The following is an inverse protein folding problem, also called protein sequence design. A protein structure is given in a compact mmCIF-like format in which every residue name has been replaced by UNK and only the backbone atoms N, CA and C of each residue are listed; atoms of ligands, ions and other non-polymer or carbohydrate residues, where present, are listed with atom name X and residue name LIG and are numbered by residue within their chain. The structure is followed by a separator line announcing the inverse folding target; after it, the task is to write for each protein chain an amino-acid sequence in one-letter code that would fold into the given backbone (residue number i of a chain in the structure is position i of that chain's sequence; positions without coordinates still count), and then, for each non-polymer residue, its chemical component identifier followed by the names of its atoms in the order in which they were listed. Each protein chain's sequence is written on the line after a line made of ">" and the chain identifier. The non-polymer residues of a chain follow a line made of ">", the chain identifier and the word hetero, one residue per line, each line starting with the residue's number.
data_IF_271332200254
#
_entry.id   IF_271332200254
#
_cell.length_a   1.000
_cell.length_b   1.000
_cell.length_c   1.000
_cell.angle_alpha   90.00
_cell.angle_beta   90.00
_cell.angle_gamma   90.00
#
_symmetry.space_group_name_H-M   'P 1'
#
loop_
_entity.id
_entity.type
_entity.pdbx_description
1 polymer ?
#
# COMPACT_ATOMS: atom_id res chain seq x y z
N UNK A 1 5.95 -3.09 15.81
CA UNK A 1 4.53 -2.82 15.13
C UNK A 1 3.47 -3.00 16.16
N UNK A 2 2.98 -1.43 16.40
CA UNK A 2 1.46 -1.41 17.27
C UNK A 2 0.64 -1.51 16.54
N UNK A 3 -0.36 -2.47 16.90
CA UNK A 3 -1.28 -3.38 16.75
C UNK A 3 -2.83 -2.89 17.94
N UNK A 4 -3.89 -2.76 17.40
CA UNK A 4 -4.97 -2.98 17.53
C UNK A 4 -5.58 -3.60 17.19
N UNK A 5 -6.84 -4.76 18.22
CA UNK A 5 -8.24 -5.02 18.39
C UNK A 5 -9.00 -5.19 18.27
N UNK A 6 -10.19 -5.04 17.68
CA UNK A 6 -11.52 -4.73 18.15
C UNK A 6 -12.32 -6.20 17.50
N UNK A 7 -12.96 -6.44 19.02
CA UNK A 7 -13.78 -7.82 18.58
C UNK A 7 -14.73 -7.88 19.97
N UNK A 8 -15.31 -8.09 19.78
CA UNK A 8 -17.01 -8.28 21.06
C UNK A 8 -16.85 -9.64 21.59
N UNK A 9 -16.56 -10.31 21.30
CA UNK A 9 -16.61 -11.60 21.79
C UNK A 9 -14.88 -12.31 22.57
N UNK A 10 -15.25 -11.71 24.27
CA UNK A 10 -13.98 -11.95 24.72
C UNK A 10 -12.65 -13.20 24.69
N UNK A 11 -13.72 -14.41 24.23
CA UNK A 11 -12.84 -15.72 23.86
C UNK A 11 -11.68 -15.50 22.67
N UNK A 12 -12.41 -15.26 21.67
CA UNK A 12 -12.15 -14.42 20.34
C UNK A 12 -11.05 -13.29 20.38
N UNK A 13 -11.40 -12.62 20.93
CA UNK A 13 -10.27 -11.25 21.71
C UNK A 13 -9.07 -12.44 22.14
N UNK A 14 -9.00 -12.80 23.16
CA UNK A 14 -8.44 -13.43 24.25
C UNK A 14 -7.64 -14.32 23.31
N UNK A 15 -8.22 -15.70 22.12
CA UNK A 15 -7.29 -15.91 21.07
C UNK A 15 -6.93 -15.50 20.19
N UNK A 16 -7.01 -14.27 19.88
CA UNK A 16 -6.20 -13.67 18.55
C UNK A 16 -5.02 -12.83 19.80
N UNK A 17 -5.24 -12.38 20.57
CA UNK A 17 -4.09 -12.01 21.49
C UNK A 17 -2.79 -13.12 21.78
N UNK A 18 -3.04 -14.30 22.26
CA UNK A 18 -2.25 -15.63 22.50
C UNK A 18 -1.74 -15.56 21.06
N UNK A 19 -2.32 -15.73 20.05
CA UNK A 19 -1.82 -15.83 18.48
C UNK A 19 -0.41 -14.41 18.36
N UNK A 20 -1.28 -13.41 18.12
CA UNK A 20 0.24 -12.14 18.13
C UNK A 20 0.98 -12.28 19.13
N UNK A 21 0.78 -12.41 20.17
CA UNK A 21 1.64 -12.24 21.33
C UNK A 21 2.82 -13.14 21.43
N UNK A 22 3.31 -14.03 20.31
CA UNK A 22 4.20 -15.09 19.70
C UNK A 22 5.20 -14.58 19.35
N UNK A 23 4.72 -13.35 18.69
CA UNK A 23 5.74 -12.70 18.34
C UNK A 23 6.05 -11.13 18.94
N UNK A 24 7.49 -11.29 19.41
CA UNK A 24 7.89 -10.31 20.46
C UNK A 24 8.18 -8.68 19.54
N UNK A 25 8.06 -8.34 18.21
CA UNK A 25 7.84 -7.51 17.40
C UNK A 25 6.34 -6.61 17.55
N UNK A 26 5.39 -7.54 18.23
CA UNK A 26 4.12 -6.76 18.14
C UNK A 26 3.41 -6.41 19.82
N UNK A 27 3.12 -4.69 19.91
CA UNK A 27 3.00 -4.40 20.80
C UNK A 27 1.54 -4.33 20.70
N UNK A 28 0.48 -4.65 21.20
CA UNK A 28 -0.90 -4.23 21.19
C UNK A 28 -1.15 -2.97 22.58
N UNK A 29 -1.09 -2.49 21.45
CA UNK A 29 -1.76 -0.65 22.36
C UNK A 29 -3.20 -0.40 22.54
N UNK A 30 -3.95 -1.38 22.04
CA UNK A 30 -5.59 -1.24 22.20
C UNK A 30 -6.68 -2.27 22.24
N UNK A 31 -7.86 -2.45 22.74
CA UNK A 31 -8.51 -3.28 22.50
C UNK A 31 -9.84 -2.78 22.69
N UNK A 32 -10.40 -2.95 21.44
CA UNK A 32 -12.02 -2.26 21.45
C UNK A 32 -12.97 -3.49 21.86
N UNK A 33 -14.17 -3.40 21.87
CA UNK A 33 -15.05 -3.86 22.01
C UNK A 33 -16.64 -4.10 20.92
N UNK A 34 -16.59 -2.57 20.15
CA UNK A 34 -17.26 -1.97 19.65
C UNK A 34 -16.63 -0.99 18.33
N UNK A 35 -17.17 -0.80 17.06
CA UNK A 35 -16.61 -0.07 16.21
C UNK A 35 -16.30 1.47 16.54
N UNK A 36 -17.22 2.21 17.53
CA UNK A 36 -16.87 3.49 18.21
C UNK A 36 -15.45 3.59 18.86
N UNK A 37 -15.26 2.54 20.13
CA UNK A 37 -14.51 2.38 20.87
C UNK A 37 -12.92 2.10 20.57
N UNK A 38 -12.94 1.63 18.57
CA UNK A 38 -11.66 1.11 17.87
C UNK A 38 -11.71 2.26 17.21
N UNK A 39 -11.94 3.54 16.43
CA UNK A 39 -12.00 4.54 16.22
C UNK A 39 -11.55 5.35 17.33
N UNK A 40 -12.14 5.92 18.33
CA UNK A 40 -11.55 6.33 19.14
C UNK A 40 -10.01 5.83 19.82
N UNK A 41 -9.74 4.75 19.90
CA UNK A 41 -8.43 3.89 20.13
C UNK A 41 -7.08 4.33 19.14
N UNK A 42 -8.00 4.09 17.64
CA UNK A 42 -7.17 4.29 16.74
C UNK A 42 -6.43 5.99 16.63
N UNK A 43 -7.67 6.72 16.91
CA UNK A 43 -6.96 8.48 16.47
C UNK A 43 -6.10 8.59 18.24
N UNK A 44 -6.63 8.03 19.23
CA UNK A 44 -5.37 7.86 20.33
C UNK A 44 -3.95 7.42 20.22
N UNK A 45 -4.17 6.50 20.02
CA UNK A 45 -2.91 5.52 19.74
C UNK A 45 -2.20 5.18 18.31
N UNK A 46 -2.81 6.35 17.42
CA UNK A 46 -1.87 6.01 16.11
C UNK A 46 -1.18 4.83 15.82
N UNK A 47 -1.97 3.19 15.45
CA UNK A 47 -1.14 2.07 15.89
C UNK A 47 -0.84 1.75 14.02
N UNK A 48 -0.13 1.34 13.99
CA UNK A 48 0.42 0.91 12.38
C UNK A 48 -0.76 -0.27 11.73
N UNK A 49 -1.09 -1.15 12.51
CA UNK A 49 -2.46 -1.72 12.21
C UNK A 49 -3.58 -2.05 13.20
N UNK A 50 -4.57 -2.44 12.39
CA UNK A 50 -5.99 -2.78 13.12
C UNK A 50 -6.66 -4.31 12.86
N UNK A 51 -6.82 -5.33 13.49
CA UNK A 51 -7.33 -6.13 13.25
C UNK A 51 -9.28 -6.01 13.89
N UNK A 52 -10.14 -6.00 13.01
CA UNK A 52 -11.23 -5.97 13.38
C UNK A 52 -12.31 -6.60 13.07
N UNK A 53 -13.19 -7.33 13.94
CA UNK A 53 -14.38 -7.79 13.35
C UNK A 53 -15.05 -7.28 12.70
N UNK A 54 -16.08 -7.90 11.54
CA UNK A 54 -16.96 -7.27 10.84
C UNK A 54 -18.25 -6.83 11.68
N UNK A 55 -18.37 -8.11 12.51
CA UNK A 55 -19.60 -8.32 13.20
C UNK A 55 -19.11 -7.54 14.72
N UNK A 56 -19.13 -6.07 14.92
CA UNK A 56 -19.65 -5.96 16.13
C UNK A 56 -20.42 -4.60 16.23
N UNK A 57 -21.34 -4.75 17.43
CA UNK A 57 -22.06 -3.67 18.27
C UNK A 57 -21.64 -2.32 17.98
N UNK A 58 -23.01 -1.75 17.89
CA UNK A 58 -22.65 -0.39 17.52
C UNK A 58 -22.37 0.70 16.00
N UNK A 59 -21.72 -0.21 15.68
CA UNK A 59 -20.42 0.48 14.09
C UNK A 59 -19.94 -1.37 13.60
N UNK A 60 -20.15 -1.36 12.43
CA UNK A 60 -19.30 -2.52 11.99
C UNK A 60 -17.85 -2.27 11.75
N UNK A 61 -16.90 -3.32 11.59
CA UNK A 61 -16.07 -2.88 11.03
C UNK A 61 -15.14 -2.39 10.08
N UNK A 62 -16.45 -3.13 8.86
CA UNK A 62 -16.51 -2.51 7.28
C UNK A 62 -16.81 -0.84 7.47
N UNK A 63 -17.75 -0.46 8.21
CA UNK A 63 -17.74 1.07 8.76
C UNK A 63 -17.10 1.73 9.23
N UNK A 64 -16.27 0.94 10.48
CA UNK A 64 -15.33 1.49 11.09
C UNK A 64 -13.79 1.92 9.70
N UNK A 65 -13.52 0.64 9.28
CA UNK A 65 -12.66 0.86 7.62
C UNK A 65 -12.64 1.75 7.22
N UNK A 66 -14.10 2.45 6.55
CA UNK A 66 -14.55 3.16 5.36
C UNK A 66 -13.84 4.88 6.42
N UNK A 67 -13.81 5.09 7.67
CA UNK A 67 -13.64 5.87 8.43
C UNK A 67 -12.35 6.09 8.44
N UNK A 68 -11.08 5.33 8.49
CA UNK A 68 -10.01 5.37 8.98
C UNK A 68 -9.09 6.05 7.03
N UNK A 69 -7.91 6.81 8.21
CA UNK A 69 -7.28 7.44 7.16
C UNK A 69 -6.39 6.24 6.42
N UNK A 70 -6.10 6.64 5.23
CA UNK A 70 -4.60 5.88 4.27
C UNK A 70 -3.36 4.98 5.19
N UNK A 71 -3.48 5.65 6.08
CA UNK A 71 -2.01 5.34 7.20
C UNK A 71 -2.17 3.89 7.88
N UNK A 72 -2.86 3.54 8.38
CA UNK A 72 -3.50 2.39 9.07
C UNK A 72 -4.09 0.81 8.43
N UNK A 73 -2.95 0.31 8.23
CA UNK A 73 -3.22 -1.42 7.84
C UNK A 73 -4.63 -2.02 8.26
N UNK A 74 -5.32 -2.46 7.98
CA UNK A 74 -6.90 -2.81 8.13
C UNK A 74 -6.75 -4.60 7.93
N UNK A 75 -7.37 -5.14 8.79
CA UNK A 75 -7.29 -6.95 8.56
C UNK A 75 -8.21 -6.91 9.33
N UNK A 76 -9.19 -8.15 8.44
CA UNK A 76 -10.31 -7.98 9.00
C UNK A 76 -10.05 -9.34 9.27
N UNK A 77 -11.05 -9.97 10.74
CA UNK A 77 -11.18 -11.19 11.02
C UNK A 77 -12.31 -11.60 11.50
N UNK A 78 -13.29 -11.99 10.67
CA UNK A 78 -14.88 -12.56 11.01
C UNK A 78 -15.25 -14.28 10.77
N UNK A 79 -16.51 -14.02 11.13
CA UNK A 79 -17.25 -15.68 10.82
C UNK A 79 -18.02 -15.28 9.42
N UNK A 80 -18.02 -14.26 9.04
CA UNK A 80 -18.83 -14.06 7.57
C UNK A 80 -18.08 -14.57 6.11
N UNK A 81 -18.19 -14.97 5.56
CA UNK A 81 -17.86 -15.13 3.80
C UNK A 81 -18.15 -14.10 2.78
N UNK A 82 -19.39 -13.34 3.12
CA UNK A 82 -20.10 -12.70 2.14
C UNK A 82 -19.32 -10.99 2.10
N UNK A 83 -18.78 -10.70 3.06
CA UNK A 83 -17.99 -9.17 3.18
C UNK A 83 -16.56 -9.10 2.23
N UNK A 84 -15.88 -10.19 1.76
CA UNK A 84 -14.71 -9.86 1.08
C UNK A 84 -15.01 -9.02 0.06
N UNK A 85 -15.72 -8.85 -0.64
CA UNK A 85 -15.97 -7.59 -2.01
C UNK A 85 -15.72 -6.22 -0.94
N UNK A 86 -16.38 -6.31 0.07
CA UNK A 86 -16.13 -5.25 0.79
C UNK A 86 -15.42 -5.03 1.23
N UNK A 87 -14.70 -5.45 2.11
CA UNK A 87 -13.22 -5.80 2.60
C UNK A 87 -11.88 -5.30 2.01
N UNK A 88 -12.32 -5.67 0.79
CA UNK A 88 -11.02 -5.18 -0.71
C UNK A 88 -11.58 -3.62 -0.78
N UNK A 89 -13.05 -3.64 -1.34
CA UNK A 89 -12.94 -1.88 -1.20
C UNK A 89 -12.72 -1.14 -1.01
N UNK A 90 -12.58 -1.27 0.82
CA UNK A 90 -11.89 -0.06 1.81
C UNK A 90 -10.44 -0.74 1.62
N UNK A 91 -9.76 -1.17 0.83
CA UNK A 91 -7.92 -1.56 1.26
C UNK A 91 -7.09 -2.33 2.45
N UNK A 92 -8.62 -2.97 2.94
CA UNK A 92 -7.92 -3.98 3.46
C UNK A 92 -6.50 -4.92 3.10
N UNK A 93 -5.51 -5.07 3.57
CA UNK A 93 -4.23 -5.62 3.67
C UNK A 93 -4.65 -7.36 3.62
N UNK A 94 -5.61 -7.89 4.43
CA UNK A 94 -6.21 -9.16 4.31
C UNK A 94 -7.25 -9.37 4.78
N UNK A 95 -8.61 -10.03 4.65
CA UNK A 95 -9.15 -11.25 5.60
C UNK A 95 -9.48 -12.80 5.61
N UNK A 96 -9.31 -12.89 7.22
CA UNK A 96 -9.47 -14.07 7.52
C UNK A 96 -10.84 -14.50 8.02
N UNK A 97 -10.76 -15.47 8.08
CA UNK A 97 -12.42 -16.43 8.24
C UNK A 97 -11.79 -17.28 9.99
N UNK A 98 -13.22 -16.96 10.46
CA UNK A 98 -13.21 -17.59 11.54
C UNK A 98 -13.60 -19.36 11.79
N UNK A 99 -12.97 -20.29 11.65
CA UNK A 99 -12.00 -20.12 13.07
C UNK A 99 -10.94 -19.89 12.80
N UNK A 100 -9.70 -19.13 13.45
CA UNK A 100 -8.74 -18.53 12.91
C UNK A 100 -7.60 -19.49 12.69
N UNK A 101 -6.94 -20.17 11.78
CA UNK A 101 -5.61 -20.82 11.55
C UNK A 101 -4.52 -20.48 12.23
N UNK A 102 -4.03 -20.49 13.00
CA UNK A 102 -2.58 -19.67 13.36
C UNK A 102 -1.50 -19.76 12.32
N UNK A 103 -1.39 -20.90 11.47
CA UNK A 103 -0.32 -19.85 10.32
C UNK A 103 -0.85 -18.66 9.24
N UNK A 104 -2.65 -18.55 9.09
CA UNK A 104 -2.61 -17.63 8.42
C UNK A 104 -2.22 -16.55 8.92
N UNK A 105 -2.78 -16.14 10.37
CA UNK A 105 -2.15 -14.92 11.01
C UNK A 105 -0.72 -14.73 10.44
N UNK A 106 0.04 -15.42 11.09
CA UNK A 106 1.52 -15.58 10.92
C UNK A 106 1.74 -15.32 9.18
N UNK A 107 1.23 -16.11 8.54
CA UNK A 107 1.23 -15.19 6.80
C UNK A 107 0.91 -13.42 6.90
N UNK A 108 -0.77 -13.16 7.78
CA UNK A 108 -0.39 -12.18 7.57
C UNK A 108 0.51 -11.25 8.50
N UNK A 109 0.67 -11.25 8.88
CA UNK A 109 1.98 -10.54 10.17
C UNK A 109 3.19 -10.53 9.55
N UNK A 110 3.68 -11.44 8.52
CA UNK A 110 5.04 -11.39 7.95
C UNK A 110 4.31 -10.10 6.65
N UNK A 111 3.38 -10.12 5.84
CA UNK A 111 2.65 -9.59 4.87
C UNK A 111 3.04 -8.26 5.45
N UNK A 112 2.10 -7.51 6.75
CA UNK A 112 1.79 -6.49 7.38
C UNK A 112 3.56 -6.05 7.62
N UNK A 113 4.54 -6.61 8.16
CA UNK A 113 5.90 -6.48 8.70
C UNK A 113 6.75 -5.82 7.26
N UNK A 114 6.60 -6.57 6.18
CA UNK A 114 6.87 -5.87 4.94
C UNK A 114 6.64 -4.51 4.33
N UNK A 115 5.29 -4.60 4.56
CA UNK A 115 4.24 -3.12 3.95
C UNK A 115 5.05 -2.04 5.29
N UNK A 116 5.05 -2.21 6.55
CA UNK A 116 5.28 -1.32 7.46
C UNK A 116 6.45 -0.90 7.63
N UNK A 117 7.42 -2.01 7.40
CA UNK A 117 8.72 -1.52 7.00
C UNK A 117 9.24 -0.81 5.93
N UNK A 118 8.32 -1.09 4.81
CA UNK A 118 8.41 0.02 3.62
C UNK A 118 7.80 1.36 3.87
N UNK A 119 7.13 1.54 4.95
CA UNK A 119 6.27 2.59 5.29
C UNK A 119 7.62 3.31 6.34
N UNK A 120 8.09 2.52 7.24
CA UNK A 120 9.26 3.20 8.32
C UNK A 120 10.64 3.88 8.21
N UNK A 121 10.76 2.85 6.93
CA UNK A 121 12.20 3.58 6.66
C UNK A 121 12.45 5.05 5.44
N UNK A 122 13.04 5.57 5.88
CA UNK A 122 12.73 6.75 4.57
C UNK A 122 13.73 5.58 3.29
N UNK A 123 12.65 4.89 2.50
CA UNK A 123 13.48 4.42 1.82
C UNK A 123 14.09 5.38 0.63
N UNK A 124 15.50 5.70 0.69
CA UNK A 124 16.44 6.92 -0.30
C UNK A 124 17.45 5.32 -1.40
N UNK A 125 17.36 6.46 -2.56
CA UNK A 125 17.97 6.08 -2.86
C UNK A 125 18.95 7.20 -3.90
N UNK A 126 20.24 6.37 -3.82
CA UNK A 126 21.31 7.50 -4.42
C UNK A 126 21.05 7.88 -6.21
N UNK A 127 21.24 8.66 -5.89
CA UNK A 127 21.14 9.32 -7.62
C UNK A 127 22.34 9.93 -8.12
N UNK A 128 22.72 9.93 -9.36
CA UNK A 128 24.31 11.01 -9.44
C UNK A 128 23.58 12.37 -10.46
N UNK A 129 23.85 13.83 -9.60
CA UNK A 129 23.22 14.89 -10.49
C UNK A 129 24.79 15.42 -10.47
N UNK A 130 25.20 15.67 -11.40
CA UNK A 130 26.77 16.52 -11.99
C UNK A 130 27.57 15.89 -11.42
N UNK A 131 28.33 16.44 -10.25
CA UNK A 131 29.58 15.98 -9.62
C UNK A 131 28.95 15.55 -8.11
N UNK A 132 27.42 15.83 -7.65
CA UNK A 132 26.95 15.36 -6.70
C UNK A 132 26.40 13.80 -6.75
N UNK A 133 26.32 13.35 -5.19
CA UNK A 133 25.21 12.33 -4.98
C UNK A 133 23.85 12.99 -4.21
N UNK A 134 22.85 13.00 -4.93
CA UNK A 134 21.38 12.87 -4.01
C UNK A 134 20.94 11.82 -3.72
N UNK A 135 20.38 11.72 -2.93
CA UNK A 135 19.41 10.72 -1.90
C UNK A 135 18.29 11.37 -2.04
N UNK A 136 17.49 10.51 -2.96
CA UNK A 136 15.81 10.45 -3.32
C UNK A 136 15.11 9.67 -2.14
N UNK A 137 13.97 10.35 -1.49
CA UNK A 137 13.03 9.27 -0.94
C UNK A 137 11.38 8.58 -1.66
N UNK A 138 12.23 7.46 -1.95
CA UNK A 138 11.38 6.95 -2.68
C UNK A 138 10.17 6.94 -2.90
N UNK A 139 9.53 7.67 -1.68
CA UNK A 139 7.75 7.38 -1.45
C UNK A 139 7.72 9.01 -2.47
N UNK A 140 8.40 9.76 -2.32
CA UNK A 140 8.39 11.13 -3.32
C UNK A 140 8.14 10.98 -4.33
N UNK A 141 8.25 10.26 -5.38
CA UNK A 141 8.79 9.74 -6.66
C UNK A 141 7.43 9.31 -6.89
N UNK A 142 6.57 9.89 -8.17
CA UNK A 142 5.82 9.93 -8.73
C UNK A 142 5.92 8.94 -10.17
N UNK A 143 6.68 9.36 -10.81
CA UNK A 143 7.51 8.85 -12.35
C UNK A 143 8.52 9.22 -12.40
N UNK A 144 9.56 8.29 -13.71
CA UNK A 144 10.24 8.66 -14.25
C UNK A 144 10.05 8.77 -15.68
N UNK A 145 10.41 9.69 -16.14
CA UNK A 145 10.73 10.08 -17.98
C UNK A 145 11.88 10.12 -18.30
N UNK A 146 12.31 9.26 -19.82
CA UNK A 146 13.28 9.09 -20.42
C UNK A 146 13.19 10.79 -20.98
N UNK A 147 14.05 11.59 -21.29
CA UNK A 147 14.21 13.04 -21.68
C UNK A 147 15.29 12.44 -22.91
N UNK A 148 14.91 12.14 -24.13
CA UNK A 148 15.32 12.07 -25.81
C UNK A 148 16.54 12.67 -26.00
N UNK A 149 16.61 14.15 -25.69
CA UNK A 149 17.34 15.39 -26.40
C UNK A 149 18.32 15.39 -25.43
N UNK A 150 18.10 15.10 -24.02
CA UNK A 150 19.29 15.45 -22.74
C UNK A 150 20.26 14.08 -22.41
N UNK A 151 19.85 13.12 -22.97
CA UNK A 151 20.22 11.24 -22.36
C UNK A 151 19.96 11.67 -21.03
N UNK A 152 19.14 12.33 -20.24
CA UNK A 152 18.84 12.21 -18.83
C UNK A 152 17.67 11.47 -18.82
N UNK A 153 17.26 11.32 -16.88
CA UNK A 153 16.00 10.47 -16.58
C UNK A 153 15.33 11.62 -15.46
N UNK A 154 14.24 12.09 -15.99
CA UNK A 154 13.76 12.92 -15.25
C UNK A 154 12.82 12.22 -14.54
N UNK A 155 12.89 12.74 -12.81
CA UNK A 155 12.59 12.12 -11.90
C UNK A 155 11.01 13.57 -11.04
N UNK A 156 9.87 13.24 -11.46
CA UNK A 156 9.10 13.58 -11.10
C UNK A 156 8.89 13.51 -9.70
N UNK A 157 8.30 14.03 -8.97
CA UNK A 157 8.33 14.21 -7.04
C UNK A 157 7.30 14.61 -7.03
N UNK A 158 6.23 15.07 -5.86
CA UNK A 158 5.79 15.16 -5.05
C UNK A 158 5.64 16.78 -5.49
N UNK A 159 4.59 17.73 -5.25
CA UNK A 159 4.54 18.83 -4.90
C UNK A 159 5.13 19.61 -6.51
N UNK A 160 4.94 18.55 -7.57
CA UNK A 160 5.12 19.84 -8.53
C UNK A 160 7.03 19.61 -8.73
N UNK A 161 8.10 18.94 -7.92
CA UNK A 161 9.23 19.16 -8.22
C UNK A 161 10.07 18.05 -9.11
N UNK A 162 10.78 18.92 -10.22
CA UNK A 162 11.21 17.68 -11.36
C UNK A 162 12.81 17.95 -10.96
N UNK A 163 13.72 16.50 -11.25
CA UNK A 163 14.99 16.44 -11.28
C UNK A 163 15.16 15.65 -12.24
N UNK A 164 17.12 16.19 -12.66
CA UNK A 164 17.17 15.58 -13.90
C UNK A 164 18.22 15.17 -13.81
N UNK A 165 18.78 13.30 -13.55
CA UNK A 165 19.51 12.51 -13.26
C UNK A 165 20.07 11.96 -14.25
N UNK A 166 21.56 11.93 -14.17
CA UNK A 166 22.02 10.76 -15.74
C UNK A 166 21.92 9.38 -15.02
N UNK A 167 21.77 8.74 -16.14
CA UNK A 167 21.32 7.32 -16.17
C UNK A 167 20.87 6.76 -17.41
N UNK A 168 19.78 5.26 -17.37
CA UNK A 168 19.36 4.81 -17.99
C UNK A 168 18.07 4.31 -17.47
N UNK A 169 17.01 4.20 -18.15
CA UNK A 169 15.85 3.77 -16.98
C UNK A 169 15.93 2.10 -17.18
N UNK A 170 16.65 1.71 -17.64
CA UNK A 170 17.09 0.42 -17.61
C UNK A 170 17.70 0.28 -15.89
N UNK A 171 18.39 0.91 -15.78
CA UNK A 171 19.52 1.01 -14.77
C UNK A 171 18.65 1.27 -13.04
N UNK A 172 17.72 2.26 -13.43
CA UNK A 172 16.22 2.63 -12.52
C UNK A 172 15.20 1.88 -12.19
N UNK A 173 15.21 0.88 -13.46
CA UNK A 173 14.26 0.19 -13.29
C UNK A 173 14.55 -1.27 -12.38
N UNK A 174 15.93 -0.95 -12.59
CA UNK A 174 16.36 -2.50 -11.26
C UNK A 174 16.54 -2.69 -10.22
N UNK A 175 16.85 -0.36 -9.97
CA UNK A 175 16.88 -0.14 -8.31
C UNK A 175 15.60 -0.07 -7.90
N UNK A 176 14.75 0.54 -8.75
CA UNK A 176 13.20 0.58 -8.16
C UNK A 176 12.50 -0.47 -8.02
N UNK A 177 13.16 -1.89 -8.77
CA UNK A 177 11.85 -2.80 -9.29
C UNK A 177 11.40 -3.52 -7.80
N UNK A 178 11.73 -3.08 -6.21
CA UNK A 178 11.58 -3.59 -4.84
C UNK A 178 10.74 -2.68 -4.38
N UNK A 179 9.65 -1.11 -5.31
CA UNK A 179 9.83 -0.47 -4.47
C UNK A 179 8.40 0.35 -5.16
N UNK A 180 7.45 -0.62 -5.72
CA UNK A 180 6.13 -0.67 -6.50
C UNK A 180 6.42 0.15 -7.78
N UNK A 181 7.55 0.25 -8.71
CA UNK A 181 7.74 0.82 -9.42
C UNK A 181 7.69 0.04 -10.39
N UNK A 182 6.99 0.44 -11.69
CA UNK A 182 7.12 -0.74 -12.95
C UNK A 182 7.14 0.25 -14.43
N UNK A 183 7.82 -0.45 -15.18
CA UNK A 183 7.71 0.23 -16.88
C UNK A 183 6.59 0.26 -17.34
N UNK A 184 5.91 1.22 -17.63
CA UNK A 184 4.89 1.69 -18.62
C UNK A 184 4.61 1.79 -19.80
N UNK A 185 5.94 2.71 -20.45
CA UNK A 185 6.05 2.55 -21.20
C UNK A 185 8.33 2.33 -21.90
N UNK A 186 8.47 2.73 -22.76
CA UNK A 186 9.85 2.47 -23.37
C UNK A 186 10.67 4.10 -22.61
N UNK A 187 9.93 4.84 -22.58
CA UNK A 187 9.98 6.19 -21.87
C UNK A 187 10.02 6.06 -20.61
N UNK A 188 9.22 5.52 -19.72
CA UNK A 188 8.48 5.90 -18.55
C UNK A 188 8.90 4.89 -17.73
N UNK A 189 8.80 5.05 -16.50
CA UNK A 189 8.43 4.00 -15.15
C UNK A 189 7.68 4.62 -13.94
N UNK A 190 6.43 4.17 -13.94
CA UNK A 190 5.50 4.82 -12.82
C UNK A 190 5.47 4.22 -11.47
N UNK A 191 5.26 4.88 -10.59
CA UNK A 191 5.20 4.18 -8.97
C UNK A 191 3.57 4.05 -8.85
N UNK A 192 3.28 2.18 -8.75
CA UNK A 192 1.78 1.86 -8.73
C UNK A 192 1.11 2.81 -7.58
N UNK A 193 1.79 2.69 -6.49
CA UNK A 193 1.18 3.56 -5.38
C UNK A 193 0.97 5.06 -5.31
N UNK A 194 1.02 6.07 -6.43
CA UNK A 194 0.59 7.49 -6.54
C UNK A 194 -0.38 7.38 -7.98
N UNK A 195 -0.66 6.27 -8.20
CA UNK A 195 -1.86 5.92 -9.57
C UNK A 195 -2.80 6.36 -9.06
N UNK A 196 -3.78 7.19 -9.27
CA UNK A 196 -5.45 8.14 -9.18
C UNK A 196 -6.22 7.24 -10.08
N UNK A 197 -5.80 7.28 -11.13
CA UNK A 197 -6.86 6.39 -12.14
C UNK A 197 -6.36 5.82 -13.44
N UNK A 198 -6.68 5.05 -14.08
CA UNK A 198 -5.89 4.70 -15.27
C UNK A 198 -7.46 4.62 -16.48
N UNK A 199 -7.04 5.26 -17.85
CA UNK A 199 -8.02 5.27 -18.44
C UNK A 199 -7.83 4.94 -19.85
N UNK A 200 -8.54 4.00 -20.59
CA UNK A 200 -9.11 3.53 -21.94
C UNK A 200 -8.36 5.06 -22.91
N UNK A 201 -7.17 4.56 -23.83
CA UNK A 201 -7.21 5.44 -24.92
C UNK A 201 -6.59 4.88 -25.85
N UNK A 202 -7.18 4.85 -26.88
CA UNK A 202 -7.72 4.00 -27.71
C UNK A 202 -7.38 2.64 -28.16
N UNK A 203 -6.62 2.25 -29.12
CA UNK A 203 -6.85 0.60 -29.17
C UNK A 203 -5.58 0.14 -28.52
N UNK A 204 -5.80 -0.57 -27.33
CA UNK A 204 -4.65 -1.18 -26.41
C UNK A 204 -3.96 -0.64 -25.64
N UNK A 205 -3.86 0.91 -25.64
CA UNK A 205 -3.17 1.81 -25.20
C UNK A 205 -3.96 2.28 -23.91
N UNK A 206 -3.09 2.93 -22.45
CA UNK A 206 -4.06 3.29 -21.73
C UNK A 206 -3.18 4.83 -21.34
N UNK A 207 -3.93 5.68 -20.03
CA UNK A 207 -3.39 6.35 -19.72
C UNK A 207 -2.98 6.17 -18.40
N UNK A 208 -2.26 6.72 -17.43
CA UNK A 208 -2.50 6.87 -16.38
C UNK A 208 -2.35 8.05 -15.55
N UNK A 209 -3.28 8.23 -14.49
CA UNK A 209 -3.17 9.94 -13.87
C UNK A 209 -2.74 9.48 -12.37
N UNK A 210 -2.15 10.41 -11.97
CA UNK A 210 -1.39 10.70 -10.73
C UNK A 210 -2.02 11.49 -9.85
N UNK A 211 -2.07 11.17 -8.26
CA UNK A 211 -1.57 11.74 -7.24
C UNK A 211 -1.19 13.02 -7.16
N UNK A 212 -1.29 14.33 -7.03
CA UNK A 212 -0.10 15.26 -6.97
C UNK A 212 0.33 15.62 -8.50
N UNK A 213 -0.17 15.45 -9.50
CA UNK A 213 0.19 15.93 -10.70
C UNK A 213 -0.92 15.61 -12.27
N UNK A 214 -1.00 17.15 -13.24
CA UNK A 214 -1.70 16.90 -13.75
C UNK A 214 -1.07 16.29 -15.13
N UNK A 215 0.28 15.51 -15.16
CA UNK A 215 0.82 14.88 -15.96
C UNK A 215 0.28 13.62 -16.55
N UNK A 216 0.01 13.36 -17.64
CA UNK A 216 -0.70 11.61 -17.35
C UNK A 216 0.03 10.84 -18.55
N UNK A 217 0.32 9.60 -18.00
CA UNK A 217 1.40 8.88 -18.72
C UNK A 217 1.01 7.70 -18.93
N UNK A 218 1.70 7.17 -20.33
CA UNK A 218 0.90 5.87 -21.29
C UNK A 218 1.55 4.88 -20.64
N UNK A 219 0.51 4.03 -21.24
CA UNK A 219 0.82 2.11 -20.86
C UNK A 219 0.99 1.79 -22.12
N UNK A 220 2.16 1.06 -22.84
CA UNK A 220 1.88 0.73 -24.03
C UNK A 220 1.54 -0.49 -24.05
N UNK A 221 0.87 -1.44 -25.21
CA UNK A 221 -0.05 -2.44 -25.20
C UNK A 221 1.03 -3.81 -24.69
N UNK A 222 3.04 -3.59 -24.58
CA UNK A 222 3.85 -4.64 -24.00
C UNK A 222 4.14 -4.80 -23.08
N UNK A 223 3.79 -3.78 -22.30
CA UNK A 223 3.54 -3.51 -20.75
C UNK A 223 2.34 -3.43 -20.07
N UNK A 224 0.90 -3.42 -20.88
CA UNK A 224 -0.03 -3.61 -19.82
C UNK A 224 -0.50 -4.53 -19.45
N UNK A 225 0.29 -5.91 -19.53
CA UNK A 225 -0.18 -7.59 -19.20
C UNK A 225 0.49 -7.31 -17.65
N UNK A 226 2.04 -6.59 -18.03
CA UNK A 226 2.37 -6.94 -16.42
C UNK A 226 1.17 -6.23 -15.27
N UNK A 227 1.29 -5.08 -15.63
CA UNK A 227 0.74 -3.95 -14.95
C UNK A 227 -0.42 -4.16 -14.55
N UNK A 228 -1.70 -4.95 -15.45
CA UNK A 228 -2.81 -5.45 -15.11
C UNK A 228 -2.74 -6.75 -14.00
N UNK A 229 -1.41 -7.20 -14.33
CA UNK A 229 -1.56 -8.71 -13.67
C UNK A 229 -1.10 -8.01 -11.88
N UNK A 230 -0.64 -7.04 -11.76
CA UNK A 230 -0.24 -6.58 -10.55
C UNK A 230 -1.01 -5.97 -10.02
N UNK A 231 -1.33 -5.31 -10.71
CA UNK A 231 -2.95 -4.22 -10.03
C UNK A 231 -4.62 -4.82 -9.90
N UNK A 232 -4.27 -5.92 -10.57
CA UNK A 232 -5.33 -7.21 -10.56
C UNK A 232 -6.63 -6.68 -11.20
N UNK A 233 -6.42 -5.42 -11.92
CA UNK A 233 -7.52 -5.19 -12.95
C UNK A 233 -8.07 -6.38 -14.04
N UNK A 234 -9.40 -6.92 -13.65
CA UNK A 234 -9.88 -7.70 -14.54
C UNK A 234 -10.88 -7.28 -15.47
N UNK A 235 -10.61 -7.59 -17.04
CA UNK A 235 -11.17 -7.48 -18.44
C UNK A 235 -12.83 -7.14 -17.95
#
# INVERSE_FOLDING_TARGET
>A
MRVIIAEDNPVELRYIKNLLSKDSDIALVGEANNGIEAINLISKTKPDVAFLDISMPVKSGLEVAKELNENISVVFITAHNDFALEAFSVGSIDYILKPIDPERIKKTITRIKRITYNKNTTQKIAVNIKRQILFLDVNKIIYLEKLPLVKKILFALENNQEINVSGTLEGFDEQLKYYGFVRSHKSYIINLNKISRIIPWGDNTYLVKFNGTEKEVMISRSYLPAIKSILRIRK
#
